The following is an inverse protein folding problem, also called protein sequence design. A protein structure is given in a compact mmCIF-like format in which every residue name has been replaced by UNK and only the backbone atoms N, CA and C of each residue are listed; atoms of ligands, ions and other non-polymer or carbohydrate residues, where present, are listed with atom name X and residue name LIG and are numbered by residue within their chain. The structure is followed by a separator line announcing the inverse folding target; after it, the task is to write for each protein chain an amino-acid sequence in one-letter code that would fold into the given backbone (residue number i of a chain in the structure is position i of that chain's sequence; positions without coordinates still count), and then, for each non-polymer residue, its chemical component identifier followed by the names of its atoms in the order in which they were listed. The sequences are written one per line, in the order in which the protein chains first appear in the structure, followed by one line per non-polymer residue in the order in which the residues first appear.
data_IF_717796904152
#
_entry.id   IF_717796904152
#
_cell.length_a   1.000
_cell.length_b   1.000
_cell.length_c   1.000
_cell.angle_alpha   90.00
_cell.angle_beta   90.00
_cell.angle_gamma   90.00
#
_symmetry.space_group_name_H-M   'P 1'
#
loop_
_entity.id
_entity.type
_entity.pdbx_description
1 polymer ?
#
# COMPACT_ATOMS: atom_id res chain seq x y z
N UNK A 1 2.55 27.50 -9.97
CA UNK A 1 2.86 26.42 -9.65
C UNK A 1 4.03 25.87 -10.69
N UNK A 2 5.02 25.63 -10.78
CA UNK A 2 6.14 25.23 -12.10
C UNK A 2 5.28 23.62 -12.61
N UNK A 3 5.47 23.09 -13.92
CA UNK A 3 5.38 22.37 -14.80
C UNK A 3 5.87 20.79 -13.92
N UNK A 4 4.72 20.29 -13.53
CA UNK A 4 5.38 18.34 -13.20
C UNK A 4 6.34 18.08 -13.86
N UNK A 5 6.61 16.58 -13.41
CA UNK A 5 7.64 16.50 -14.61
C UNK A 5 7.66 16.16 -15.66
N UNK A 6 8.79 15.55 -16.72
CA UNK A 6 8.18 15.72 -18.19
C UNK A 6 7.42 14.37 -18.42
N UNK A 7 6.35 14.46 -19.22
CA UNK A 7 6.27 13.21 -19.78
C UNK A 7 5.60 13.63 -21.41
N UNK A 8 6.36 12.10 -22.50
CA UNK A 8 6.46 12.56 -23.35
C UNK A 8 4.69 12.12 -23.99
N UNK A 9 3.58 12.24 -23.88
CA UNK A 9 2.29 12.06 -24.21
C UNK A 9 1.56 13.60 -24.93
N UNK A 10 1.30 12.49 -25.84
CA UNK A 10 0.90 13.46 -27.17
C UNK A 10 -0.81 13.20 -26.93
N UNK A 11 -0.79 14.27 -26.53
CA UNK A 11 -2.29 15.16 -25.67
C UNK A 11 -2.51 16.17 -26.55
N UNK A 12 -4.10 16.26 -27.14
CA UNK A 12 -4.77 17.44 -27.79
C UNK A 12 -4.67 18.88 -26.93
N UNK A 13 -4.07 19.35 -27.44
CA UNK A 13 -3.94 21.05 -26.97
C UNK A 13 -5.18 21.42 -26.16
N UNK A 14 -6.37 21.12 -26.41
CA UNK A 14 -8.03 21.33 -25.82
C UNK A 14 -7.99 20.57 -24.48
N UNK A 15 -7.38 19.55 -24.57
CA UNK A 15 -7.69 18.68 -23.26
C UNK A 15 -6.23 19.41 -22.30
N UNK A 16 -5.19 19.14 -22.97
CA UNK A 16 -4.07 20.46 -22.61
C UNK A 16 -4.60 21.46 -21.20
N UNK A 17 -5.53 22.04 -21.97
CA UNK A 17 -5.94 23.42 -21.60
C UNK A 17 -7.06 23.21 -20.46
N UNK A 18 -7.57 22.07 -20.94
CA UNK A 18 -8.63 21.70 -19.36
C UNK A 18 -7.96 21.33 -18.39
N UNK A 19 -6.89 21.15 -18.43
CA UNK A 19 -6.16 20.01 -17.49
C UNK A 19 -5.24 21.49 -16.67
N UNK A 20 -5.25 22.40 -17.27
CA UNK A 20 -4.02 24.10 -17.06
C UNK A 20 -5.31 25.29 -16.13
N UNK A 21 -6.75 24.47 -17.04
CA UNK A 21 -8.12 25.48 -16.05
C UNK A 21 -8.15 24.27 -14.56
N UNK A 22 -8.14 23.08 -14.68
CA UNK A 22 -8.17 22.68 -13.55
C UNK A 22 -6.92 22.90 -12.13
N UNK A 23 -5.54 23.21 -12.58
CA UNK A 23 -4.81 23.87 -11.70
C UNK A 23 -5.12 25.23 -11.40
N UNK A 24 -5.78 25.87 -11.83
CA UNK A 24 -5.54 27.39 -11.19
C UNK A 24 -7.30 27.51 -10.40
N UNK A 25 -6.59 26.86 -9.19
CA UNK A 25 -7.07 27.65 -7.75
C UNK A 25 -7.66 28.86 -7.39
N UNK A 26 -6.94 29.52 -8.04
CA UNK A 26 -8.03 31.07 -7.83
C UNK A 26 -9.00 31.50 -8.85
N UNK A 27 -9.07 31.18 -9.77
CA UNK A 27 -10.08 31.39 -10.79
C UNK A 27 -11.28 30.39 -10.98
N UNK A 28 -11.05 29.13 -10.63
CA UNK A 28 -12.23 28.23 -10.81
C UNK A 28 -12.21 27.21 -9.19
N UNK A 29 -13.32 27.74 -8.54
CA UNK A 29 -13.96 26.47 -7.76
C UNK A 29 -13.32 25.00 -7.99
N UNK A 30 -13.42 24.17 -6.43
CA UNK A 30 -12.93 22.42 -6.49
C UNK A 30 -13.88 21.84 -7.72
N UNK A 31 -15.24 22.40 -8.05
CA UNK A 31 -16.31 21.46 -8.12
C UNK A 31 -15.91 21.61 -10.26
N UNK A 32 -15.82 23.16 -10.44
CA UNK A 32 -15.25 23.07 -11.78
C UNK A 32 -13.72 22.75 -12.18
N UNK A 33 -13.02 22.29 -11.14
CA UNK A 33 -11.93 21.99 -11.44
C UNK A 33 -11.64 20.59 -11.49
N UNK A 34 -12.58 19.82 -10.48
CA UNK A 34 -12.61 18.55 -11.06
C UNK A 34 -13.51 17.81 -12.09
N UNK A 35 -14.86 19.12 -13.00
CA UNK A 35 -15.58 18.72 -13.70
C UNK A 35 -14.62 18.50 -15.06
N UNK A 36 -13.52 20.01 -14.87
CA UNK A 36 -12.66 19.79 -16.14
C UNK A 36 -11.37 18.76 -16.49
N UNK A 37 -11.06 18.45 -15.13
CA UNK A 37 -10.45 16.64 -14.97
C UNK A 37 -10.75 15.76 -15.10
N UNK A 38 -12.11 15.36 -15.19
CA UNK A 38 -12.98 14.88 -15.80
C UNK A 38 -13.65 14.83 -17.27
N UNK A 39 -13.42 15.60 -17.82
CA UNK A 39 -13.52 16.29 -19.08
C UNK A 39 -12.70 15.60 -19.65
N UNK A 40 -11.33 16.05 -19.49
CA UNK A 40 -9.94 15.83 -19.83
C UNK A 40 -9.89 14.26 -19.90
N UNK A 41 -10.36 13.58 -19.30
CA UNK A 41 -10.54 11.81 -18.81
C UNK A 41 -11.73 11.11 -19.93
N UNK A 42 -12.36 11.65 -20.20
CA UNK A 42 -13.82 11.64 -20.76
C UNK A 42 -13.07 11.31 -22.30
N UNK A 43 -12.22 12.64 -22.86
CA UNK A 43 -11.67 12.36 -24.19
C UNK A 43 -10.00 11.56 -24.11
N UNK A 44 -9.33 11.68 -23.03
CA UNK A 44 -7.88 10.96 -22.92
C UNK A 44 -8.13 10.36 -21.98
N UNK A 45 -8.39 9.21 -21.41
CA UNK A 45 -8.70 8.59 -20.62
C UNK A 45 -7.34 8.21 -19.33
N UNK A 46 -6.27 7.95 -20.39
CA UNK A 46 -4.85 7.79 -20.02
C UNK A 46 -3.71 8.65 -19.45
N UNK A 47 -4.35 9.88 -19.92
CA UNK A 47 -3.51 11.22 -19.33
C UNK A 47 -3.17 11.13 -18.26
N UNK A 48 -1.65 10.91 -17.87
CA UNK A 48 -1.14 10.83 -16.51
C UNK A 48 -1.41 11.74 -15.44
N UNK A 49 -1.30 12.95 -16.44
CA UNK A 49 -1.28 14.64 -15.15
C UNK A 49 -2.92 14.75 -14.85
N UNK A 50 -3.79 14.23 -15.67
CA UNK A 50 -5.33 14.77 -14.76
C UNK A 50 -5.75 13.47 -14.15
N UNK A 51 -5.28 12.14 -14.54
CA UNK A 51 -5.37 11.41 -13.60
C UNK A 51 -4.61 11.46 -12.35
N UNK A 52 -2.92 12.20 -12.38
CA UNK A 52 -2.74 12.44 -11.11
C UNK A 52 -3.38 13.29 -10.26
N UNK A 53 -3.65 14.52 -10.65
CA UNK A 53 -3.97 15.58 -10.14
C UNK A 53 -5.75 15.39 -9.87
N UNK A 54 -6.33 14.54 -10.38
CA UNK A 54 -7.92 13.85 -9.92
C UNK A 54 -7.70 12.90 -8.55
N UNK A 55 -6.86 12.07 -8.81
CA UNK A 55 -6.27 10.80 -7.62
C UNK A 55 -5.89 11.81 -6.38
N UNK A 56 -5.02 13.09 -5.88
CA UNK A 56 -4.45 14.02 -5.27
C UNK A 56 -5.66 14.91 -4.53
N UNK A 57 -7.18 15.27 -5.69
CA UNK A 57 -8.19 16.37 -5.06
C UNK A 57 -9.11 15.01 -4.41
N UNK A 58 -9.24 13.67 -4.68
CA UNK A 58 -9.44 12.67 -4.11
C UNK A 58 -9.41 12.29 -2.88
N UNK A 59 -7.87 11.68 -2.96
CA UNK A 59 -7.16 11.80 -1.76
C UNK A 59 -7.53 12.70 0.07
N UNK A 60 -7.72 13.67 -0.84
CA UNK A 60 -7.90 15.36 0.31
C UNK A 60 -9.52 14.90 0.69
N UNK A 61 -10.47 14.52 -0.54
CA UNK A 61 -11.91 14.79 -0.04
C UNK A 61 -11.88 13.48 0.95
N UNK A 62 -11.06 12.36 0.39
CA UNK A 62 -11.52 10.74 1.71
C UNK A 62 -10.94 11.13 3.13
N UNK A 63 -9.44 11.67 3.12
CA UNK A 63 -9.01 12.80 4.42
C UNK A 63 -10.09 13.23 5.30
N UNK A 64 -10.71 14.07 4.53
CA UNK A 64 -11.21 15.48 5.06
C UNK A 64 -12.83 14.63 5.53
N UNK A 65 -13.37 13.53 4.96
CA UNK A 65 -14.50 13.29 4.94
C UNK A 65 -14.58 11.44 5.81
N UNK A 66 -13.57 11.49 5.75
CA UNK A 66 -13.02 9.66 6.40
C UNK A 66 -13.82 8.96 5.40
N UNK A 67 -13.87 8.93 4.07
CA UNK A 67 -14.15 8.02 3.07
C UNK A 67 -13.22 7.43 2.78
N UNK A 68 -13.35 6.28 2.55
CA UNK A 68 -12.00 4.92 2.16
C UNK A 68 -11.21 5.41 0.96
N UNK A 69 -10.24 5.46 0.67
CA UNK A 69 -8.77 5.88 -0.40
C UNK A 69 -9.33 4.46 -2.06
N UNK A 70 -9.98 3.48 -1.66
CA UNK A 70 -10.49 2.59 -2.49
C UNK A 70 -10.60 3.07 -4.23
N UNK A 71 -11.29 4.25 -4.07
CA UNK A 71 -11.43 4.83 -5.20
C UNK A 71 -10.91 5.55 -6.33
N UNK A 72 -9.55 5.84 -5.35
CA UNK A 72 -8.71 6.63 -5.92
C UNK A 72 -7.09 5.46 -6.70
N UNK A 73 -6.99 4.55 -6.10
CA UNK A 73 -6.10 3.44 -6.83
C UNK A 73 -5.98 3.40 -8.26
N UNK A 74 -7.23 3.27 -9.33
CA UNK A 74 -7.05 3.42 -10.70
C UNK A 74 -6.66 4.32 -11.05
N UNK A 75 -6.97 5.95 -11.01
CA UNK A 75 -6.21 7.19 -11.18
C UNK A 75 -5.13 7.09 -10.94
N UNK A 76 -4.27 6.57 -10.20
CA UNK A 76 -2.71 6.65 -9.66
C UNK A 76 -1.84 5.16 -10.68
N UNK A 77 -2.71 4.27 -10.66
CA UNK A 77 -2.10 3.15 -11.54
C UNK A 77 -1.96 3.90 -13.06
N UNK A 78 -2.98 4.57 -13.53
CA UNK A 78 -2.76 5.28 -14.79
C UNK A 78 -1.62 5.94 -14.68
N UNK A 79 -1.64 7.14 -13.58
CA UNK A 79 -0.65 7.60 -13.77
C UNK A 79 0.63 7.38 -13.81
N UNK A 80 0.99 6.43 -13.14
CA UNK A 80 2.11 5.47 -12.93
C UNK A 80 2.50 4.76 -14.00
N UNK A 81 1.45 4.17 -15.09
CA UNK A 81 1.86 3.43 -16.56
C UNK A 81 2.39 4.44 -17.24
N UNK A 82 1.27 5.43 -17.31
CA UNK A 82 1.61 6.40 -18.64
C UNK A 82 2.73 7.62 -18.02
N UNK A 83 3.26 8.09 -17.00
CA UNK A 83 4.29 8.81 -16.62
C UNK A 83 4.44 8.82 -15.12
N UNK A 84 5.84 7.74 -14.97
CA UNK A 84 5.84 7.13 -13.79
C UNK A 84 7.22 8.00 -13.87
N UNK A 85 7.22 9.15 -14.42
CA UNK A 85 8.21 10.29 -13.59
C UNK A 85 7.55 11.25 -13.31
N UNK A 86 6.47 11.59 -13.21
CA UNK A 86 5.35 12.63 -13.37
C UNK A 86 5.42 13.12 -12.27
N UNK A 87 5.31 12.52 -10.80
CA UNK A 87 5.20 12.77 -9.19
C UNK A 87 5.71 11.72 -8.90
N UNK A 88 6.31 12.06 -7.41
CA UNK A 88 6.98 10.81 -6.59
C UNK A 88 5.60 10.18 -5.59
N UNK A 89 5.27 11.33 -5.14
CA UNK A 89 3.43 11.32 -4.47
C UNK A 89 2.80 9.73 -5.20
N UNK A 90 2.59 9.66 -6.14
CA UNK A 90 2.22 8.81 -7.12
C UNK A 90 2.25 7.26 -6.58
N UNK A 91 3.99 6.94 -6.29
CA UNK A 91 4.57 5.79 -6.37
C UNK A 91 4.44 5.47 -4.66
N UNK A 92 4.18 6.67 -3.97
CA UNK A 92 4.17 6.63 -2.35
C UNK A 92 2.86 5.93 -1.83
N UNK A 93 1.52 6.89 -2.45
CA UNK A 93 -0.10 6.56 -2.48
C UNK A 93 -0.17 5.40 -2.81
N UNK A 94 0.78 4.59 -4.16
CA UNK A 94 0.22 3.28 -4.48
C UNK A 94 0.79 2.17 -2.93
N UNK A 95 1.90 2.27 -3.52
CA UNK A 95 2.38 1.72 -1.92
C UNK A 95 1.59 1.65 -0.77
N UNK A 96 0.99 2.62 0.19
CA UNK A 96 0.31 3.23 0.88
C UNK A 96 -0.82 2.03 1.14
N UNK A 97 -1.26 2.42 -0.38
CA UNK A 97 -2.94 1.98 -0.75
C UNK A 97 -2.60 -0.05 -0.88
N UNK A 98 -1.79 -0.12 -1.80
CA UNK A 98 -1.62 -1.93 -1.55
C UNK A 98 -0.99 -2.57 -0.17
N UNK A 99 -0.28 -1.70 0.72
CA UNK A 99 0.05 -2.49 2.06
C UNK A 99 -1.38 -2.25 2.65
N UNK A 100 -2.30 -1.38 2.84
CA UNK A 100 -3.42 -1.10 3.25
C UNK A 100 -4.88 -2.40 2.48
N UNK A 101 -4.02 -3.18 1.70
CA UNK A 101 -5.20 -3.96 0.75
C UNK A 101 -4.25 -5.35 1.63
N UNK A 102 -3.13 -5.36 2.20
CA UNK A 102 -1.89 -6.27 2.43
C UNK A 102 -1.88 -7.04 1.04
N UNK A 103 -1.77 -6.40 -0.13
CA UNK A 103 -0.95 -6.81 -1.40
C UNK A 103 0.77 -6.25 -1.39
N UNK A 104 1.04 -7.17 -0.16
CA UNK A 104 2.45 -6.75 -0.04
C UNK A 104 3.65 -6.71 -1.12
N UNK A 105 3.52 -7.45 -1.87
CA UNK A 105 3.79 -7.29 -3.32
C UNK A 105 3.93 -5.99 -3.94
N UNK A 106 2.68 -6.15 -4.07
CA UNK A 106 2.86 -4.15 -4.91
C UNK A 106 2.88 -3.11 -4.02
N UNK A 107 2.98 -3.28 -2.96
CA UNK A 107 3.30 -2.34 -2.16
C UNK A 107 4.98 -2.26 -1.73
N UNK A 108 5.90 -3.36 -1.48
CA UNK A 108 7.28 -3.47 -1.82
C UNK A 108 7.45 -2.16 -2.61
N UNK A 109 7.19 -3.25 -4.02
CA UNK A 109 7.68 -2.39 -5.16
C UNK A 109 7.45 -1.25 -5.56
N UNK A 110 5.98 -0.52 -5.42
CA UNK A 110 5.69 1.33 -4.98
C UNK A 110 6.67 1.69 -4.37
N UNK A 111 6.58 1.32 -3.00
CA UNK A 111 7.42 1.71 -1.95
C UNK A 111 9.05 1.94 -2.21
N UNK A 112 9.34 1.39 -2.91
CA UNK A 112 10.66 0.59 -3.27
C UNK A 112 11.26 2.17 -4.59
N UNK A 113 9.99 2.10 -5.38
CA UNK A 113 10.18 3.03 -6.94
C UNK A 113 10.13 4.60 -5.78
N UNK A 114 9.33 4.64 -5.30
CA UNK A 114 9.25 5.77 -3.91
C UNK A 114 10.68 5.95 -3.73
N UNK A 115 10.92 5.37 -3.05
CA UNK A 115 12.38 5.42 -2.38
C UNK A 115 13.53 5.61 -3.14
N UNK A 116 13.61 5.06 -4.17
CA UNK A 116 14.48 5.79 -5.27
C UNK A 116 13.99 6.54 -6.52
N UNK A 117 13.16 7.19 -5.93
CA UNK A 117 12.54 8.03 -7.35
C UNK A 117 13.47 9.23 -7.68
N UNK A 118 13.44 9.60 -8.62
CA UNK A 118 15.02 10.41 -9.03
C UNK A 118 13.92 11.88 -9.50
N UNK A 119 14.50 13.19 -8.43
CA UNK A 119 14.00 14.69 -8.81
C UNK A 119 14.80 15.28 -9.62
N UNK A 120 14.69 15.46 -10.09
CA UNK A 120 15.11 16.28 -11.50
C UNK A 120 14.30 17.80 -11.19
N UNK A 121 13.09 18.10 -10.68
CA UNK A 121 12.58 19.43 -10.93
C UNK A 121 11.94 18.96 -8.99
N UNK A 122 11.90 20.30 -8.16
CA UNK A 122 10.80 20.50 -6.96
C UNK A 122 9.59 20.01 -7.31
N UNK A 123 9.02 20.17 -8.33
CA UNK A 123 7.54 19.90 -8.92
C UNK A 123 7.07 18.50 -8.53
N UNK A 124 8.22 17.94 -8.45
CA UNK A 124 7.85 16.50 -8.80
C UNK A 124 8.02 15.72 -7.30
N UNK A 125 7.80 16.47 -6.44
CA UNK A 125 8.01 16.03 -4.94
C UNK A 125 6.87 17.13 -4.26
N UNK A 126 6.20 17.01 -3.06
CA UNK A 126 5.50 17.67 -2.18
C UNK A 126 6.26 17.82 -1.19
N UNK A 127 5.69 18.90 -0.52
CA UNK A 127 6.13 19.51 0.83
C UNK A 127 6.92 18.63 1.78
N UNK A 128 5.48 17.28 1.77
CA UNK A 128 6.07 16.17 2.88
C UNK A 128 6.61 15.31 2.47
N UNK A 129 7.39 15.38 1.43
CA UNK A 129 8.15 14.40 0.66
C UNK A 129 9.30 13.51 1.85
N UNK A 130 9.87 14.59 2.58
CA UNK A 130 11.28 14.58 3.67
C UNK A 130 10.61 12.99 4.92
N UNK A 131 9.06 13.35 4.81
CA UNK A 131 8.63 12.99 6.16
C UNK A 131 8.30 11.40 5.76
N UNK A 132 7.86 11.64 4.03
CA UNK A 132 6.82 10.43 3.40
C UNK A 132 7.62 9.33 3.05
N UNK A 133 9.36 10.24 2.76
CA UNK A 133 10.33 9.03 2.83
C UNK A 133 10.93 8.07 4.09
N UNK A 134 10.79 8.82 5.18
CA UNK A 134 11.04 7.81 6.53
C UNK A 134 10.16 6.65 6.83
N UNK A 135 8.61 7.47 6.72
CA UNK A 135 7.36 6.27 6.34
C UNK A 135 7.72 5.44 5.47
N UNK A 136 7.85 5.40 4.17
CA UNK A 136 7.80 4.46 3.05
C UNK A 136 8.75 3.65 3.52
N UNK A 137 10.37 4.02 4.02
CA UNK A 137 11.31 2.88 4.15
C UNK A 137 10.92 2.26 5.16
N UNK A 138 9.97 2.57 6.15
CA UNK A 138 9.52 1.69 7.50
C UNK A 138 8.66 0.74 6.98
N UNK A 139 7.32 1.29 6.29
CA UNK A 139 6.30 0.51 5.25
C UNK A 139 7.06 -0.79 4.39
N UNK A 140 8.13 -0.02 4.12
CA UNK A 140 9.03 -0.70 2.94
C UNK A 140 9.02 -2.33 3.33
N UNK A 141 10.42 -2.02 4.87
CA UNK A 141 10.94 -3.20 5.18
C UNK A 141 9.70 -4.56 5.63
N UNK A 142 8.86 -3.87 6.40
CA UNK A 142 7.64 -4.71 5.81
C UNK A 142 7.15 -5.23 4.91
N UNK A 143 6.64 -4.53 4.26
CA UNK A 143 6.19 -5.19 3.07
C UNK A 143 7.06 -6.05 2.13
N UNK A 144 8.46 -5.68 2.12
CA UNK A 144 9.26 -6.54 1.41
C UNK A 144 9.68 -7.99 2.09
N UNK A 145 9.19 -8.01 3.74
CA UNK A 145 9.50 -9.32 4.42
C UNK A 145 8.17 -10.18 3.83
N UNK A 146 7.26 -9.42 3.63
CA UNK A 146 5.94 -10.23 3.79
C UNK A 146 6.22 -10.67 1.86
N UNK A 147 6.68 -10.14 1.17
CA UNK A 147 6.90 -10.32 -0.16
C UNK A 147 7.61 -11.45 -0.37
N UNK A 148 8.68 -11.22 0.46
CA UNK A 148 9.72 -13.02 0.11
C UNK A 148 9.24 -13.52 0.82
N UNK A 149 8.37 -13.80 1.87
CA UNK A 149 7.99 -15.05 2.60
C UNK A 149 6.95 -15.75 1.42
N UNK A 150 5.90 -14.43 0.43
CA UNK A 150 4.95 -15.05 -0.43
C UNK A 150 5.10 -15.74 -1.38
N UNK A 151 6.58 -14.89 -2.25
CA UNK A 151 7.31 -15.48 -3.47
C UNK A 151 8.04 -16.59 -2.84
N UNK A 152 8.62 -16.87 -1.63
CA UNK A 152 9.21 -18.25 -1.48
C UNK A 152 8.18 -19.18 -0.69
N UNK A 153 7.19 -19.92 -1.18
CA UNK A 153 6.65 -20.86 -0.25
C UNK A 153 7.55 -21.80 -0.07
N UNK A 154 7.71 -22.29 1.40
CA UNK A 154 8.58 -22.80 1.63
C UNK A 154 7.50 -24.66 1.64
N UNK A 155 7.63 -25.62 1.33
CA UNK A 155 7.17 -26.98 0.98
C UNK A 155 6.37 -27.01 2.27
N UNK A 156 5.36 -27.13 2.63
CA UNK A 156 3.97 -27.69 3.56
C UNK A 156 4.52 -28.72 3.85
N UNK A 157 5.70 -29.35 5.18
CA UNK A 157 5.64 -30.87 5.25
C UNK A 157 6.28 -30.80 6.93
N UNK A 158 4.57 -30.43 7.72
CA UNK A 158 4.95 -30.65 9.15
C UNK A 158 4.92 -31.81 9.19
N UNK A 159 6.11 -31.79 10.66
CA UNK A 159 6.79 -33.43 11.08
C UNK A 159 6.04 -33.27 12.27
N UNK A 160 5.34 -34.16 12.55
CA UNK A 160 5.02 -34.33 13.94
C UNK A 160 5.94 -34.16 15.37
N UNK A 161 5.88 -33.72 16.08
CA UNK A 161 6.96 -33.12 17.17
C UNK A 161 6.26 -34.50 18.19
N UNK A 162 7.28 -35.54 18.26
CA UNK A 162 6.99 -36.95 19.25
C UNK A 162 7.04 -36.12 20.81
N UNK A 163 6.17 -36.57 21.79
CA UNK A 163 6.18 -35.98 23.00
C UNK A 163 5.61 -34.58 23.43
N UNK A 164 5.38 -34.36 22.45
CA UNK A 164 4.44 -33.13 22.62
C UNK A 164 3.03 -33.14 22.06
N UNK A 165 3.09 -33.82 20.28
CA UNK A 165 1.85 -34.71 20.29
C UNK A 165 1.48 -35.31 20.86
N UNK A 166 0.18 -35.78 20.91
CA UNK A 166 -0.14 -37.36 21.50
C UNK A 166 -1.58 -37.81 20.81
N UNK A 167 -1.59 -38.73 20.87
CA UNK A 167 -2.84 -39.75 20.83
C UNK A 167 -3.88 -39.90 21.86
N UNK A 168 -3.66 -39.61 23.07
CA UNK A 168 -4.46 -39.73 24.15
C UNK A 168 -4.63 -38.57 25.06
N UNK A 169 -4.16 -37.43 24.76
CA UNK A 169 -4.62 -36.32 25.73
C UNK A 169 -4.71 -35.54 24.49
N UNK A 170 -5.71 -33.87 25.19
CA UNK A 170 -5.27 -32.58 24.89
C UNK A 170 -4.19 -31.96 24.98
N UNK A 171 -3.66 -31.32 23.85
CA UNK A 171 -2.87 -30.32 24.32
C UNK A 171 -3.23 -28.95 23.55
N UNK A 172 -3.02 -27.84 24.67
CA UNK A 172 -2.87 -26.41 24.50
C UNK A 172 -2.34 -25.37 25.01
N UNK A 173 -2.50 -24.02 24.61
CA UNK A 173 -2.01 -23.17 24.50
C UNK A 173 -0.28 -23.24 24.41
N UNK A 174 0.02 -23.60 23.24
CA UNK A 174 1.71 -23.74 23.00
C UNK A 174 2.09 -22.51 23.40
N UNK A 175 3.43 -22.59 23.65
CA UNK A 175 4.11 -21.09 23.56
C UNK A 175 5.80 -21.25 23.41
N UNK A 176 5.91 -20.61 21.94
CA UNK A 176 7.46 -21.01 21.42
C UNK A 176 8.04 -19.96 22.02
N UNK A 177 9.78 -20.09 22.59
CA UNK A 177 10.42 -18.85 22.37
C UNK A 177 10.72 -18.15 21.19
N UNK A 178 11.05 -16.94 21.21
CA UNK A 178 11.45 -16.12 19.89
C UNK A 178 12.40 -16.45 19.24
N UNK A 179 13.87 -17.24 20.38
CA UNK A 179 14.71 -18.40 19.79
C UNK A 179 14.31 -19.34 19.04
N UNK A 180 13.08 -20.06 19.56
CA UNK A 180 12.64 -21.14 18.50
C UNK A 180 13.22 -22.55 19.68
N UNK A 181 13.79 -22.27 20.78
CA UNK A 181 14.77 -23.05 21.38
C UNK A 181 13.82 -24.48 22.11
N UNK A 182 11.98 -23.29 23.01
CA UNK A 182 11.69 -23.97 23.72
C UNK A 182 10.41 -24.25 23.33
N UNK A 183 9.55 -24.73 23.81
CA UNK A 183 8.20 -25.58 23.68
C UNK A 183 7.52 -25.47 25.06
N UNK A 184 7.18 -24.26 25.16
CA UNK A 184 5.81 -24.25 26.40
C UNK A 184 4.25 -25.03 25.93
N UNK A 185 3.80 -25.90 26.47
CA UNK A 185 2.35 -26.11 26.13
C UNK A 185 1.52 -26.77 27.36
N UNK A 186 0.66 -26.78 27.39
CA UNK A 186 -0.19 -27.49 28.31
C UNK A 186 -0.80 -28.77 28.06
N UNK A 187 -1.11 -29.82 28.87
CA UNK A 187 -1.36 -31.34 28.55
C UNK A 187 -2.46 -31.78 29.48
N UNK A 188 -3.71 -32.07 29.01
CA UNK A 188 -4.71 -32.66 29.92
C UNK A 188 -4.48 -33.89 30.04
N UNK A 189 -4.04 -34.48 31.57
CA UNK A 189 -3.99 -35.55 31.61
C UNK A 189 -5.05 -36.43 32.90
N UNK A 190 -5.39 -37.42 32.33
CA UNK A 190 -6.10 -38.63 33.66
C UNK A 190 -5.49 -38.60 35.00
N UNK A 191 -6.24 -37.91 35.91
CA UNK A 191 -5.18 -38.16 37.38
C UNK A 191 -5.65 -39.49 37.74
N UNK A 192 -5.30 -40.88 37.67
CA UNK A 192 -6.11 -41.84 38.17
C UNK A 192 -5.31 -42.41 39.55
N UNK A 193 -5.04 -41.52 40.46
CA UNK A 193 -4.53 -41.22 42.12
C UNK A 193 -5.10 -41.90 42.56
N UNK A 194 -5.47 -43.05 43.44
CA UNK A 194 -6.32 -43.66 44.29
C UNK A 194 -6.80 -42.32 44.96
N UNK A 195 -8.84 -42.22 44.81
CA UNK A 195 -9.23 -41.50 46.05
C UNK A 195 -9.40 -41.75 47.83
N UNK A 196 -8.23 -41.03 48.49
CA UNK A 196 -7.92 -41.50 49.54
C UNK A 196 -9.45 -41.76 50.67
N UNK A 197 -10.62 -41.82 50.43
CA UNK A 197 -11.79 -41.42 50.61
C UNK A 197 -12.55 -42.29 49.81
N UNK A 198 -12.21 -43.24 49.13
CA UNK A 198 -13.24 -44.32 48.58
C UNK A 198 -13.00 -45.30 49.58
N UNK A 199 -13.60 -45.80 50.48
CA UNK A 199 -13.75 -46.82 51.18
C UNK A 199 -15.25 -47.82 50.21
#
# INVERSE_FOLDING_TARGET
MGALGQCDEEVPDKIRALVDKAKDRKKYSKDKRLHFLREALEDEPEYAEANFLLAMEQLRTAESTGQGYAAVLPYLEKAAANCPTLHADIFYFLGQLYFGKHDFVKAADNLELFINFRVDNPSQISKKYPQQIERAKADFKYAAFYRDIFNNPKPFNPKIVYRVSTDKADEYLPFLTPDNEQLYFTRRWQDNTPDKNSI
#
